data_IF_963257036009
#
_entry.id   IF_963257036009
#
_cell.length_a   1.000
_cell.length_b   1.000
_cell.length_c   1.000
_cell.angle_alpha   90.00
_cell.angle_beta   90.00
_cell.angle_gamma   90.00
#
_symmetry.space_group_name_H-M   'P 1'
#
loop_
_entity.id
_entity.type
_entity.pdbx_description
1 polymer ?
#
# COMPACT_ATOMS: atom_id res chain seq x y z
N UNK A 1 0.12 -10.80 -12.34
CA UNK A 1 0.82 -11.66 -10.86
C UNK A 1 0.15 -12.40 -10.42
N UNK A 2 -1.22 -11.77 -9.87
CA UNK A 2 -2.59 -12.57 -9.70
C UNK A 2 -3.27 -13.56 -10.74
N UNK A 3 -3.17 -14.17 -12.06
CA UNK A 3 -3.59 -14.66 -12.45
C UNK A 3 -3.46 -16.41 -12.57
N UNK A 4 -1.85 -16.49 -11.48
CA UNK A 4 -1.74 -17.89 -11.87
C UNK A 4 -2.57 -18.79 -10.49
N UNK A 5 -3.62 -17.64 -9.73
CA UNK A 5 -4.52 -18.54 -8.63
C UNK A 5 -5.92 -18.16 -9.11
N UNK A 6 -5.90 -17.76 -10.73
CA UNK A 6 -7.48 -17.91 -11.20
C UNK A 6 -8.01 -19.31 -11.10
N UNK A 7 -9.24 -19.68 -11.25
CA UNK A 7 -9.75 -21.19 -11.61
C UNK A 7 -9.86 -21.47 -12.52
N UNK A 8 -9.24 -22.57 -13.03
CA UNK A 8 -9.06 -23.43 -14.63
C UNK A 8 -7.58 -22.75 -15.13
N UNK A 9 -7.16 -21.96 -14.58
CA UNK A 9 -5.73 -21.58 -14.69
C UNK A 9 -4.13 -22.42 -14.72
N UNK A 10 -3.37 -23.00 -15.60
CA UNK A 10 -2.73 -23.78 -15.23
C UNK A 10 -1.87 -23.05 -14.27
N UNK A 11 -0.98 -23.56 -13.13
CA UNK A 11 -0.35 -22.93 -12.23
C UNK A 11 1.39 -22.97 -13.59
N UNK A 12 1.63 -22.29 -14.40
CA UNK A 12 2.67 -21.73 -15.21
C UNK A 12 3.92 -20.64 -14.46
N UNK A 13 4.61 -21.66 -13.84
CA UNK A 13 5.74 -20.44 -12.88
C UNK A 13 6.81 -20.39 -14.19
N UNK A 14 6.08 -18.87 -15.56
CA UNK A 14 7.37 -18.50 -16.21
C UNK A 14 8.39 -17.91 -16.04
N UNK A 15 9.06 -17.39 -16.76
CA UNK A 15 10.40 -16.71 -16.93
C UNK A 15 10.11 -15.09 -16.13
N UNK A 16 9.07 -14.65 -16.84
CA UNK A 16 8.43 -13.35 -16.22
C UNK A 16 7.85 -13.35 -14.57
N UNK A 17 7.48 -14.45 -14.41
CA UNK A 17 7.10 -14.63 -13.15
C UNK A 17 8.44 -14.75 -12.16
N UNK A 18 9.37 -15.44 -12.38
CA UNK A 18 10.35 -15.60 -11.90
C UNK A 18 11.12 -14.06 -11.52
N UNK A 19 11.22 -13.58 -12.58
CA UNK A 19 11.86 -12.15 -12.65
C UNK A 19 11.10 -11.22 -11.91
N UNK A 20 9.77 -11.23 -11.91
CA UNK A 20 8.98 -10.55 -10.76
C UNK A 20 9.15 -10.68 -9.51
N UNK A 21 9.38 -12.06 -8.99
CA UNK A 21 9.09 -12.52 -7.65
C UNK A 21 10.50 -12.04 -7.31
N UNK A 22 11.42 -12.41 -8.18
CA UNK A 22 12.83 -11.84 -7.82
C UNK A 22 13.20 -10.09 -7.27
N UNK A 23 12.64 -9.34 -8.17
CA UNK A 23 12.33 -7.68 -7.92
C UNK A 23 12.09 -7.39 -6.73
N UNK A 24 10.41 -8.26 -6.81
CA UNK A 24 9.95 -8.20 -5.41
C UNK A 24 10.70 -8.69 -4.19
N UNK A 25 11.11 -9.74 -3.68
CA UNK A 25 12.56 -10.16 -2.89
C UNK A 25 13.45 -8.61 -2.64
N UNK A 26 14.11 -8.25 -4.01
CA UNK A 26 14.90 -7.06 -3.91
C UNK A 26 14.54 -5.81 -3.30
N UNK A 27 13.21 -5.70 -4.01
CA UNK A 27 12.19 -4.28 -3.09
C UNK A 27 12.06 -4.45 -2.17
N UNK A 28 11.94 -5.89 -1.29
CA UNK A 28 11.67 -6.27 0.33
C UNK A 28 12.86 -5.85 1.24
N UNK A 29 13.89 -6.38 0.61
CA UNK A 29 15.13 -6.24 1.30
C UNK A 29 15.57 -5.15 1.44
N UNK A 30 15.37 -3.93 0.56
CA UNK A 30 15.99 -2.33 0.15
C UNK A 30 15.43 -1.24 0.94
N UNK A 31 13.98 -2.03 1.05
CA UNK A 31 12.66 -0.71 1.63
C UNK A 31 13.15 -0.55 2.83
N UNK A 32 12.98 0.67 3.04
CA UNK A 32 13.86 1.13 4.37
C UNK A 32 12.96 1.00 5.47
N UNK A 33 13.65 0.81 6.59
CA UNK A 33 13.30 0.19 7.99
C UNK A 33 12.18 0.84 8.66
N UNK A 34 10.86 -0.20 8.60
CA UNK A 34 9.92 0.31 9.12
C UNK A 34 10.13 0.73 10.28
N UNK A 35 9.82 1.88 10.95
CA UNK A 35 10.30 2.84 12.66
C UNK A 35 8.87 2.24 13.06
N UNK A 36 9.42 2.08 14.58
CA UNK A 36 8.42 2.36 15.53
C UNK A 36 7.41 3.39 15.78
N UNK A 37 6.33 3.37 15.93
CA UNK A 37 5.82 4.75 16.02
C UNK A 37 5.82 5.47 17.38
N UNK A 38 6.20 6.81 17.25
CA UNK A 38 6.62 7.90 18.29
C UNK A 38 5.11 8.34 18.94
N UNK A 39 3.90 7.68 19.33
CA UNK A 39 2.94 8.31 19.63
C UNK A 39 2.77 9.80 20.13
N UNK A 40 4.12 9.92 20.67
CA UNK A 40 3.92 11.70 20.66
C UNK A 40 3.93 12.61 19.82
N UNK A 41 4.52 11.62 18.12
CA UNK A 41 4.19 13.02 17.22
C UNK A 41 3.09 12.50 16.06
N UNK A 42 2.60 13.68 15.13
CA UNK A 42 1.34 13.55 15.03
C UNK A 42 1.97 12.74 13.47
N UNK A 43 0.55 11.86 13.06
CA UNK A 43 0.75 10.92 11.94
C UNK A 43 0.44 11.62 10.97
N UNK A 44 1.14 10.88 10.02
CA UNK A 44 1.10 12.20 8.48
C UNK A 44 0.86 10.44 7.61
N UNK A 45 -0.41 11.23 6.85
CA UNK A 45 -0.89 9.64 5.77
C UNK A 45 -0.80 10.35 4.02
N UNK A 46 -0.10 9.40 3.92
CA UNK A 46 0.10 9.67 1.88
C UNK A 46 -0.47 8.48 1.13
N UNK A 47 -1.82 8.98 0.19
CA UNK A 47 -2.37 8.13 -0.62
C UNK A 47 -2.26 8.54 -1.62
N UNK A 48 -1.87 7.81 -2.59
CA UNK A 48 -1.94 7.52 -3.72
C UNK A 48 -3.01 6.58 -4.63
N UNK A 49 -3.27 6.69 -6.33
CA UNK A 49 -3.93 6.03 -6.98
C UNK A 49 -3.22 5.85 -8.41
N UNK A 50 -3.40 4.80 -8.62
CA UNK A 50 -3.13 4.48 -10.02
C UNK A 50 -4.22 4.24 -10.83
N UNK A 51 -4.11 3.97 -12.34
CA UNK A 51 -5.64 3.73 -13.02
C UNK A 51 -6.09 1.91 -12.33
N UNK A 52 -4.99 1.09 -11.73
CA UNK A 52 -5.59 0.27 -11.26
C UNK A 52 -5.15 -0.25 -10.08
N UNK A 53 -4.76 0.52 -9.02
CA UNK A 53 -4.44 0.13 -8.14
C UNK A 53 -4.22 1.26 -7.13
N UNK A 54 -4.36 1.14 -5.84
CA UNK A 54 -4.25 2.61 -4.43
C UNK A 54 -3.35 1.81 -3.93
N UNK A 55 -2.43 3.38 -3.29
CA UNK A 55 -1.78 2.96 -2.28
C UNK A 55 -1.55 3.86 -1.17
N UNK A 56 -1.31 3.72 0.11
CA UNK A 56 -1.33 4.29 1.06
C UNK A 56 0.22 4.09 2.29
N UNK A 57 0.26 5.34 2.52
CA UNK A 57 1.80 5.12 4.11
C UNK A 57 1.71 5.99 4.12
N UNK A 58 1.61 5.26 5.71
CA UNK A 58 1.47 5.96 7.66
C UNK A 58 2.54 6.00 8.09
N UNK A 59 3.17 7.33 8.02
CA UNK A 59 4.67 7.40 8.26
C UNK A 59 4.36 8.53 9.66
N UNK A 60 4.92 9.36 10.19
CA UNK A 60 5.45 10.74 10.84
C UNK A 60 6.52 10.97 10.66
N UNK A 61 6.54 12.91 10.78
CA UNK A 61 7.83 13.83 10.46
C UNK A 61 8.60 13.66 11.47
N UNK A 62 9.75 13.62 11.99
CA UNK A 62 10.66 14.07 12.81
C UNK A 62 12.27 14.27 11.61
N UNK A 63 12.46 16.12 12.50
CA UNK A 63 13.56 16.45 12.16
C UNK A 63 13.27 16.48 10.29
N UNK A 64 12.22 17.13 10.06
CA UNK A 64 11.83 17.39 8.64
C UNK A 64 11.76 16.14 7.75
N UNK A 65 12.11 15.19 7.92
CA UNK A 65 12.05 13.73 7.58
C UNK A 65 11.12 12.50 7.80
N UNK A 66 10.09 12.42 6.84
CA UNK A 66 9.27 11.80 6.61
C UNK A 66 9.81 10.14 7.27
N UNK A 67 9.46 9.60 8.02
CA UNK A 67 9.56 8.37 8.54
C UNK A 67 8.32 7.10 8.31
N UNK A 68 8.50 6.36 7.38
CA UNK A 68 7.71 5.68 7.44
C UNK A 68 7.48 4.31 8.21
N UNK A 69 6.43 4.27 8.57
CA UNK A 69 5.67 3.21 9.92
C UNK A 69 4.87 1.74 9.47
N UNK A 70 4.31 2.49 8.16
CA UNK A 70 3.60 1.00 7.26
C UNK A 70 3.17 1.52 5.76
N UNK A 71 3.05 0.33 5.15
CA UNK A 71 2.77 0.33 3.56
C UNK A 71 1.23 -0.20 3.28
N UNK A 72 0.18 0.11 3.07
CA UNK A 72 -0.75 -0.40 2.64
C UNK A 72 -0.73 -0.31 0.97
N UNK A 73 -1.04 -1.12 0.18
CA UNK A 73 -2.29 -1.03 -1.15
C UNK A 73 -2.75 -2.01 -1.89
N UNK A 74 -3.40 -1.81 -2.90
CA UNK A 74 -4.18 -2.83 -3.06
C UNK A 74 -4.85 -2.27 -4.16
N UNK A 75 -4.96 -4.05 -4.93
CA UNK A 75 -5.37 -3.54 -6.86
C UNK A 75 -6.91 -3.38 -6.55
N UNK A 76 -7.66 -2.63 -7.51
CA UNK A 76 -9.03 -2.19 -7.66
C UNK A 76 -9.62 -3.40 -7.99
N UNK A 77 -10.81 -3.70 -7.56
CA UNK A 77 -11.75 -4.16 -8.28
C UNK A 77 -12.41 -3.75 -9.87
N UNK A 78 -12.83 -4.86 -10.65
CA UNK A 78 -13.62 -4.29 -11.87
C UNK A 78 -13.95 -2.97 -12.21
N UNK A 79 -15.27 -2.75 -10.95
CA UNK A 79 -15.92 -1.70 -11.01
C UNK A 79 -14.88 -0.60 -10.82
N UNK A 80 -14.49 -0.42 -9.93
CA UNK A 80 -13.38 0.68 -9.53
C UNK A 80 -12.30 1.01 -10.66
N UNK A 81 -11.65 -0.07 -11.11
CA UNK A 81 -10.99 0.77 -11.91
C UNK A 81 -11.52 1.33 -13.57
N UNK A 82 -12.66 1.76 -13.40
CA UNK A 82 -13.92 2.62 -14.43
C UNK A 82 -14.37 3.45 -13.65
N UNK A 83 -13.76 3.95 -12.38
CA UNK A 83 -14.05 5.31 -11.79
C UNK A 83 -13.43 6.71 -11.91
N UNK A 84 -13.58 7.78 -11.79
CA UNK A 84 -12.93 8.72 -12.23
C UNK A 84 -11.71 8.97 -11.18
N UNK A 85 -10.79 9.81 -11.85
CA UNK A 85 -9.27 9.63 -11.01
C UNK A 85 -9.88 10.18 -9.52
N UNK A 86 -10.52 11.34 -9.57
CA UNK A 86 -11.12 11.68 -8.23
C UNK A 86 -11.40 10.67 -7.28
N UNK A 87 -12.36 9.81 -7.51
CA UNK A 87 -12.80 8.52 -6.72
C UNK A 87 -11.83 7.82 -6.56
N UNK A 88 -11.14 7.58 -7.53
CA UNK A 88 -9.77 6.22 -6.79
C UNK A 88 -9.47 7.34 -5.98
N UNK A 89 -8.87 8.04 -5.97
CA UNK A 89 -8.11 8.78 -4.83
C UNK A 89 -8.84 9.07 -3.54
N UNK A 90 -9.92 9.58 -3.62
CA UNK A 90 -10.84 9.21 -2.63
C UNK A 90 -11.31 7.90 -2.13
N UNK A 91 -10.96 6.68 -2.85
CA UNK A 91 -10.98 4.88 -2.32
C UNK A 91 -9.33 4.73 -1.84
N UNK A 92 -8.26 5.29 -2.04
CA UNK A 92 -7.27 5.34 -1.60
C UNK A 92 -6.94 5.94 -0.01
N UNK A 93 -8.03 7.23 -0.04
CA UNK A 93 -8.06 7.55 1.89
C UNK A 93 -9.15 6.61 2.09
N UNK A 94 -10.34 6.28 2.03
CA UNK A 94 -11.05 5.72 2.47
C UNK A 94 -10.39 4.20 2.92
N UNK A 95 -9.79 3.29 2.24
CA UNK A 95 -8.96 2.49 1.99
C UNK A 95 -7.82 2.74 3.17
N UNK A 96 -6.84 3.68 3.19
CA UNK A 96 -6.17 4.01 3.94
C UNK A 96 -6.47 4.39 5.87
N UNK A 97 -7.23 4.70 5.54
CA UNK A 97 -7.94 5.27 7.01
C UNK A 97 -9.00 3.35 7.84
N UNK A 98 -9.42 2.80 7.01
CA UNK A 98 -9.61 1.39 7.40
C UNK A 98 -8.57 0.66 7.53
N UNK A 99 -6.88 0.88 7.18
CA UNK A 99 -6.38 -0.01 7.25
C UNK A 99 -5.18 0.17 8.46
N UNK A 100 -5.51 1.63 8.87
CA UNK A 100 -4.33 2.40 9.40
C UNK A 100 -5.17 2.62 11.21
N UNK A 101 -6.48 2.33 10.80
CA UNK A 101 -7.57 2.81 11.83
C UNK A 101 -6.52 2.59 13.14
N UNK A 102 -6.02 1.17 13.56
CA UNK A 102 -5.19 1.79 15.45
C UNK A 102 -4.27 2.79 14.96
N UNK A 103 -3.56 3.20 14.63
CA UNK A 103 -2.77 4.17 14.24
C UNK A 103 -3.78 5.43 14.97
N UNK A 104 -4.86 6.00 13.67
CA UNK A 104 -5.40 7.08 13.42
C UNK A 104 -6.38 7.20 14.50
N UNK A 105 -6.89 6.41 14.64
CA UNK A 105 -8.37 6.12 15.54
C UNK A 105 -8.19 6.03 17.24
N UNK A 106 -7.73 5.49 17.33
CA UNK A 106 -7.14 4.61 18.83
C UNK A 106 -5.91 5.18 19.39
N UNK A 107 -5.33 6.10 18.24
CA UNK A 107 -4.13 7.50 18.70
C UNK A 107 -4.99 8.26 19.82
N UNK A 108 -4.73 8.19 21.36
CA UNK A 108 -5.36 8.82 22.55
C UNK A 108 -6.27 10.60 22.47
N UNK A 109 -7.18 10.64 22.10
CA UNK A 109 -7.47 12.03 22.89
C UNK A 109 -6.64 12.12 24.57
#
# INVERSE_FOLDING_TARGET
>A
MTHLLEKETPLVFSKECVDAFDTLKKKLTEAPILLVPEWNLPFELMCDASNFAIGAVLGQRKMKHFQPIQYASKTMIEAQIHYTMTDKEMIAIVYAFEKFRPYLVLSKS
#
